data_IF_050180324318
#
_entry.id   IF_050180324318
#
_cell.length_a   1.000
_cell.length_b   1.000
_cell.length_c   1.000
_cell.angle_alpha   90.00
_cell.angle_beta   90.00
_cell.angle_gamma   90.00
#
_symmetry.space_group_name_H-M   'P 1'
#
loop_
_entity.id
_entity.type
_entity.pdbx_description
1 polymer ?
#
# COMPACT_ATOMS: atom_id res chain seq x y z
N UNK A 1 -9.57 -41.45 -37.94
CA UNK A 1 -8.86 -40.56 -38.40
C UNK A 1 -9.37 -39.45 -39.30
N UNK A 2 -9.17 -37.98 -38.63
CA UNK A 2 -9.57 -36.80 -39.04
C UNK A 2 -10.83 -36.36 -38.47
N UNK A 3 -10.22 -35.58 -37.04
CA UNK A 3 -10.46 -34.15 -37.01
C UNK A 3 -11.71 -33.50 -36.80
N UNK A 4 -12.04 -32.91 -36.04
CA UNK A 4 -11.52 -31.59 -35.36
C UNK A 4 -12.60 -29.87 -36.36
N UNK A 5 -13.86 -30.04 -35.29
CA UNK A 5 -13.78 -29.08 -34.19
C UNK A 5 -14.41 -27.56 -35.11
N UNK A 6 -15.60 -27.41 -34.28
CA UNK A 6 -16.66 -26.61 -34.46
C UNK A 6 -15.84 -25.57 -34.13
N UNK A 7 -15.77 -24.59 -34.50
CA UNK A 7 -15.55 -22.89 -33.99
C UNK A 7 -16.96 -22.37 -34.01
N UNK A 8 -16.62 -21.95 -32.21
CA UNK A 8 -18.31 -21.54 -31.67
C UNK A 8 -18.09 -19.94 -32.46
N UNK A 9 -18.91 -19.56 -33.00
CA UNK A 9 -18.92 -18.01 -33.61
C UNK A 9 -18.62 -16.73 -33.17
N UNK A 10 -17.64 -15.93 -33.28
CA UNK A 10 -17.59 -14.82 -32.88
C UNK A 10 -19.21 -14.00 -33.06
N UNK A 11 -19.44 -12.69 -31.92
CA UNK A 11 -20.24 -11.66 -32.57
C UNK A 11 -20.89 -11.50 -30.83
N UNK A 12 -20.36 -10.64 -30.28
CA UNK A 12 -21.22 -9.35 -29.62
C UNK A 12 -20.30 -8.34 -29.21
N UNK A 13 -20.91 -7.18 -29.96
CA UNK A 13 -20.62 -5.71 -29.55
C UNK A 13 -19.19 -5.27 -29.97
N UNK A 14 -18.99 -4.60 -30.62
CA UNK A 14 -17.82 -3.47 -30.93
C UNK A 14 -18.25 -2.43 -29.88
N UNK A 15 -17.53 -1.59 -29.26
CA UNK A 15 -17.32 -0.52 -28.41
C UNK A 15 -16.32 -0.52 -27.04
N UNK A 16 -14.96 0.08 -28.06
CA UNK A 16 -14.05 0.60 -27.38
C UNK A 16 -13.04 -0.87 -26.65
N UNK A 17 -11.99 -0.97 -27.67
CA UNK A 17 -10.73 -1.10 -27.08
C UNK A 17 -10.48 0.33 -25.96
N UNK A 18 -11.41 0.85 -24.79
CA UNK A 18 -10.30 1.23 -24.25
C UNK A 18 -9.48 0.96 -23.70
N UNK A 19 -8.34 1.04 -24.14
CA UNK A 19 -6.54 1.44 -24.14
C UNK A 19 -7.37 1.38 -22.36
N UNK A 20 -6.35 0.33 -21.78
CA UNK A 20 -6.92 0.39 -20.61
C UNK A 20 -5.78 1.44 -19.90
N UNK A 21 -6.14 2.46 -19.36
CA UNK A 21 -5.35 3.89 -19.68
C UNK A 21 -3.98 3.58 -18.78
N UNK A 22 -3.07 3.35 -19.85
CA UNK A 22 -1.95 3.51 -18.88
C UNK A 22 -1.66 4.04 -17.65
N UNK A 23 -1.48 3.27 -16.60
CA UNK A 23 -1.39 3.91 -15.32
C UNK A 23 0.05 4.69 -15.45
N UNK A 24 0.58 5.47 -16.31
CA UNK A 24 1.04 6.40 -16.23
C UNK A 24 0.30 7.75 -16.17
N UNK A 25 -0.39 7.52 -14.84
CA UNK A 25 -1.04 8.66 -14.16
C UNK A 25 0.74 9.52 -13.77
N UNK A 26 0.66 10.61 -14.57
CA UNK A 26 2.00 11.37 -14.47
C UNK A 26 2.20 11.06 -12.79
N UNK A 27 3.36 11.00 -12.85
CA UNK A 27 3.73 10.60 -11.20
C UNK A 27 3.95 11.89 -11.29
N UNK A 28 3.36 12.63 -10.40
CA UNK A 28 3.51 13.96 -9.87
C UNK A 28 3.54 14.44 -8.28
N UNK A 29 4.76 13.68 -7.74
CA UNK A 29 4.95 13.82 -6.46
C UNK A 29 4.29 15.07 -5.76
N UNK A 30 3.74 15.19 -4.78
CA UNK A 30 3.21 16.16 -3.69
C UNK A 30 4.40 15.98 -2.62
N UNK A 31 4.91 17.49 -2.00
CA UNK A 31 6.02 17.69 -0.90
C UNK A 31 6.13 16.55 0.00
N UNK A 32 4.68 16.36 -0.18
CA UNK A 32 4.50 14.86 1.10
C UNK A 32 4.80 13.88 1.01
N UNK A 33 4.50 13.62 -0.44
CA UNK A 33 5.25 12.25 -1.02
C UNK A 33 6.65 12.60 -1.03
N UNK A 34 7.50 13.36 -1.26
CA UNK A 34 8.51 13.47 -1.26
C UNK A 34 9.24 13.34 0.38
N UNK A 35 8.29 13.90 1.50
CA UNK A 35 8.73 13.54 2.53
C UNK A 35 8.75 12.17 2.90
N UNK A 36 7.58 11.53 2.31
CA UNK A 36 7.49 9.83 2.95
C UNK A 36 8.63 8.80 2.53
N UNK A 37 9.27 9.08 0.67
CA UNK A 37 9.96 8.83 0.06
C UNK A 37 11.42 8.73 0.88
N UNK A 38 11.75 10.39 1.46
CA UNK A 38 12.80 10.41 2.12
C UNK A 38 12.97 9.03 3.66
N UNK A 39 11.49 9.23 4.21
CA UNK A 39 11.68 8.82 5.37
C UNK A 39 12.00 7.45 5.38
N UNK A 40 11.38 6.59 4.27
CA UNK A 40 11.63 5.23 3.80
C UNK A 40 13.27 5.03 3.27
N UNK A 41 13.83 5.95 2.52
CA UNK A 41 15.48 6.16 2.28
C UNK A 41 16.40 5.77 3.61
N UNK A 42 16.20 6.32 4.80
CA UNK A 42 16.47 6.35 5.59
C UNK A 42 16.87 5.15 6.40
N UNK A 43 15.62 4.24 6.17
CA UNK A 43 15.74 2.88 6.41
C UNK A 43 16.16 1.37 5.59
N UNK A 44 16.32 2.12 4.10
CA UNK A 44 16.60 1.35 3.01
C UNK A 44 15.60 0.65 2.84
N UNK A 45 14.79 1.29 2.35
CA UNK A 45 13.34 0.83 1.75
C UNK A 45 13.20 1.53 1.02
N UNK A 46 13.84 2.10 0.23
CA UNK A 46 13.91 2.58 -1.05
C UNK A 46 14.17 1.70 -2.01
N UNK A 47 14.15 1.24 -3.23
CA UNK A 47 14.21 1.07 -4.88
C UNK A 47 15.26 0.26 -5.29
N UNK A 48 14.87 -1.29 -5.20
CA UNK A 48 15.38 -2.30 -6.15
C UNK A 48 14.79 -1.40 -7.00
N UNK A 49 15.24 -1.71 -8.54
CA UNK A 49 14.67 -1.27 -9.76
C UNK A 49 13.58 -1.64 -10.22
N UNK A 50 12.83 -2.58 -9.53
CA UNK A 50 11.09 -2.83 -9.90
C UNK A 50 9.99 -1.84 -9.40
N UNK A 51 10.24 -1.43 -8.70
CA UNK A 51 9.50 -0.12 -7.85
C UNK A 51 10.43 1.20 -8.00
N UNK A 52 9.00 2.36 -8.57
CA UNK A 52 9.32 3.27 -8.44
C UNK A 52 8.36 4.74 -7.46
N UNK A 53 9.22 5.27 -6.80
CA UNK A 53 8.81 6.61 -5.86
C UNK A 53 7.20 7.09 -5.72
N UNK A 54 6.58 6.75 -7.12
CA UNK A 54 5.41 7.16 -7.13
C UNK A 54 4.50 5.84 -6.66
N UNK A 55 4.87 4.44 -6.76
CA UNK A 55 4.05 3.28 -6.51
C UNK A 55 4.26 3.75 -4.57
N UNK A 56 5.35 3.77 -4.49
CA UNK A 56 5.81 3.62 -3.14
C UNK A 56 4.58 4.68 -2.66
N UNK A 57 4.66 5.85 -2.60
CA UNK A 57 3.88 6.98 -2.47
C UNK A 57 2.69 6.94 -2.43
N UNK A 58 1.98 6.21 -3.48
CA UNK A 58 0.33 5.47 -3.84
C UNK A 58 0.03 4.46 -2.57
N UNK A 59 0.81 3.48 -1.87
CA UNK A 59 1.06 2.82 -1.38
C UNK A 59 0.92 3.37 0.00
N UNK A 60 1.84 4.19 0.44
CA UNK A 60 1.87 4.79 1.77
C UNK A 60 0.42 5.93 2.08
N UNK A 61 0.12 6.59 1.21
CA UNK A 61 -1.30 7.05 1.23
C UNK A 61 -2.61 6.46 1.26
N UNK A 62 -2.35 4.81 0.72
CA UNK A 62 -3.07 3.92 0.74
C UNK A 62 -3.55 3.12 2.45
N UNK A 63 -2.05 3.03 3.03
CA UNK A 63 -2.42 2.95 4.52
C UNK A 63 -2.87 3.89 5.35
N UNK A 64 -2.15 5.04 5.17
CA UNK A 64 -3.10 6.02 5.91
C UNK A 64 -4.45 6.20 5.74
N UNK A 65 -5.13 5.72 4.42
CA UNK A 65 -6.35 6.04 4.26
C UNK A 65 -6.87 4.99 5.05
N UNK A 66 -6.43 3.31 5.00
CA UNK A 66 -7.33 2.67 5.61
C UNK A 66 -7.36 2.61 7.05
N UNK A 67 -5.77 3.28 7.64
CA UNK A 67 -6.01 3.30 9.16
C UNK A 67 -7.43 4.44 9.85
N UNK A 68 -7.60 5.59 8.87
CA UNK A 68 -7.99 6.34 8.81
C UNK A 68 -9.61 6.16 8.92
N UNK A 69 -9.81 4.69 8.04
CA UNK A 69 -11.37 4.40 8.07
C UNK A 69 -11.95 3.45 9.20
N UNK A 70 -10.71 2.83 9.74
CA UNK A 70 -10.64 1.91 10.78
C UNK A 70 -11.01 2.18 11.82
N UNK A 71 -12.70 2.04 12.80
CA UNK A 71 -12.49 3.09 14.16
C UNK A 71 -11.42 2.26 15.33
N UNK A 72 -10.52 1.22 14.73
CA UNK A 72 -9.36 0.58 15.86
C UNK A 72 -8.44 0.91 14.71
N UNK A 73 -7.62 2.56 14.65
CA UNK A 73 -5.91 2.53 13.79
C UNK A 73 -4.89 2.11 14.14
N UNK A 74 -4.88 1.96 15.29
CA UNK A 74 -3.83 0.72 16.07
C UNK A 74 -3.97 -0.73 15.55
N UNK A 75 -5.35 -1.22 15.70
CA UNK A 75 -5.15 -2.49 15.48
C UNK A 75 -5.30 -2.62 13.90
N UNK A 76 -5.55 -1.62 12.95
CA UNK A 76 -5.13 -1.98 11.71
C UNK A 76 -4.19 -1.71 11.11
N UNK A 77 -3.43 -0.57 11.99
CA UNK A 77 -1.60 -0.66 11.83
C UNK A 77 -0.66 -1.59 11.77
N UNK A 78 -1.58 -2.67 12.72
CA UNK A 78 -1.10 -3.56 13.17
C UNK A 78 -1.23 -4.48 11.82
N UNK A 79 -2.02 -5.13 11.73
CA UNK A 79 -3.01 -5.92 10.13
C UNK A 79 -2.46 -5.78 9.00
N UNK A 80 -1.90 -4.21 8.84
CA UNK A 80 -1.00 -3.38 7.49
C UNK A 80 0.46 -3.94 7.39
N UNK A 81 1.08 -3.96 8.79
CA UNK A 81 2.36 -4.21 9.14
C UNK A 81 2.60 -6.03 8.83
N UNK A 82 1.24 -6.65 9.14
CA UNK A 82 1.26 -7.71 9.07
C UNK A 82 0.90 -8.57 8.04
N UNK A 83 0.44 -7.87 6.71
CA UNK A 83 0.09 -7.97 5.70
C UNK A 83 1.58 -7.83 4.28
N UNK A 84 2.16 -6.77 4.95
CA UNK A 84 3.61 -6.67 4.08
C UNK A 84 4.55 -7.60 4.54
N UNK A 85 4.82 -7.90 5.69
CA UNK A 85 5.52 -9.17 6.35
C UNK A 85 4.71 -10.38 5.76
N UNK A 86 3.76 -10.93 5.26
CA UNK A 86 3.60 -12.03 4.75
C UNK A 86 3.25 -12.21 3.32
N UNK A 87 3.44 -11.03 2.59
CA UNK A 87 3.42 -10.53 1.02
C UNK A 87 4.65 -10.14 0.20
N UNK A 88 5.51 -9.62 1.44
CA UNK A 88 7.02 -9.06 1.24
C UNK A 88 8.04 -9.78 1.75
N UNK A 89 9.59 -9.78 1.21
CA UNK A 89 10.68 -10.53 1.54
C UNK A 89 10.68 -9.08 3.15
N UNK A 90 10.08 -8.21 3.34
CA UNK A 90 10.26 -7.06 4.36
C UNK A 90 10.49 -7.40 5.83
N UNK A 91 11.11 -7.68 6.69
CA UNK A 91 11.69 -7.91 8.31
C UNK A 91 9.85 -7.14 8.73
N UNK A 92 9.95 -7.59 9.83
CA UNK A 92 8.80 -7.29 11.03
C UNK A 92 9.44 -5.34 11.32
N UNK A 93 10.76 -5.32 11.37
CA UNK A 93 10.76 -3.83 11.75
C UNK A 93 10.82 -3.04 10.72
N UNK A 94 10.58 -3.25 9.39
CA UNK A 94 10.88 -2.54 8.09
C UNK A 94 9.25 -2.20 7.87
N UNK A 95 8.58 -3.59 7.84
CA UNK A 95 7.06 -3.37 7.74
C UNK A 95 6.15 -2.24 8.61
N UNK A 96 7.03 -2.40 9.71
CA UNK A 96 6.73 -1.45 11.01
C UNK A 96 7.06 0.16 10.55
N UNK A 97 8.43 0.14 10.08
CA UNK A 97 8.76 1.62 9.62
C UNK A 97 7.94 2.11 8.53
N UNK A 98 7.62 1.30 7.07
CA UNK A 98 6.70 1.76 5.92
C UNK A 98 5.78 2.06 7.06
N UNK A 99 4.70 1.67 7.46
CA UNK A 99 4.13 1.81 7.81
C UNK A 99 3.29 3.13 9.00
N UNK A 100 4.31 3.08 9.78
CA UNK A 100 4.22 4.14 10.41
C UNK A 100 4.55 5.64 10.10
N UNK A 101 6.09 5.62 8.99
CA UNK A 101 5.88 6.33 8.25
C UNK A 101 5.13 6.84 7.21
N UNK A 102 4.20 6.19 6.75
CA UNK A 102 3.11 6.44 5.93
C UNK A 102 2.01 7.34 6.92
N UNK A 103 1.91 6.50 7.98
CA UNK A 103 0.59 7.45 8.90
C UNK A 103 1.49 8.72 9.44
N UNK A 104 2.15 8.83 9.91
CA UNK A 104 3.27 9.98 10.37
C UNK A 104 3.51 11.52 9.37
N UNK A 105 3.46 10.90 7.76
CA UNK A 105 3.28 12.00 7.12
C UNK A 105 1.78 11.77 6.40
N UNK A 106 0.97 11.23 5.98
CA UNK A 106 -0.13 11.22 5.29
C UNK A 106 -1.40 11.09 6.50
N UNK A 107 -1.06 10.72 7.35
CA UNK A 107 -2.19 10.57 8.57
C UNK A 107 -2.27 11.52 9.81
N UNK A 108 -1.26 12.59 10.35
CA UNK A 108 -0.68 12.56 11.44
C UNK A 108 -1.87 13.08 12.63
N UNK A 109 -2.97 13.92 12.21
CA UNK A 109 -4.39 13.44 12.98
C UNK A 109 -4.46 11.80 13.71
N UNK A 110 -4.28 11.15 13.28
CA UNK A 110 -4.47 9.56 13.80
C UNK A 110 -3.50 9.14 15.18
N UNK A 111 -2.31 9.98 15.29
CA UNK A 111 -1.34 9.78 15.91
C UNK A 111 -1.94 9.45 17.40
N UNK A 112 -2.64 10.48 18.17
CA UNK A 112 -3.02 10.52 19.05
C UNK A 112 -3.89 9.55 19.44
N UNK A 113 -4.90 9.16 18.77
CA UNK A 113 -5.53 8.04 18.74
C UNK A 113 -4.83 6.56 18.64
N UNK A 114 -3.95 6.57 17.86
CA UNK A 114 -2.91 5.22 17.80
C UNK A 114 -2.71 5.18 19.16
N UNK A 115 -1.86 6.29 19.84
CA UNK A 115 -1.35 6.06 21.52
C UNK A 115 -1.79 6.04 22.54
N UNK A 116 -3.23 6.44 22.33
CA UNK A 116 -3.97 5.98 23.28
C UNK A 116 -4.51 4.36 23.15
N UNK A 117 -4.80 3.98 22.04
CA UNK A 117 -5.42 2.93 21.94
C UNK A 117 -4.05 1.56 22.13
N UNK A 118 -3.15 1.95 22.06
CA UNK A 118 -2.10 1.06 22.41
C UNK A 118 -1.73 0.87 23.80
N UNK A 119 -1.86 2.26 24.66
CA UNK A 119 -1.81 2.29 25.85
C UNK A 119 -2.83 1.66 26.60
N UNK A 120 -3.72 1.28 25.92
CA UNK A 120 -5.01 0.72 26.29
C UNK A 120 -4.82 -0.90 26.01
N UNK A 121 -4.19 -1.23 25.11
CA UNK A 121 -4.14 -2.71 24.71
C UNK A 121 -3.59 -3.58 25.93
N UNK A 122 -2.64 -2.72 26.98
CA UNK A 122 -1.72 -3.38 28.03
C UNK A 122 -0.69 -4.32 27.60
N UNK A 123 0.59 -4.50 28.64
CA UNK A 123 1.24 -5.69 28.12
C UNK A 123 0.58 -7.00 27.76
N UNK A 124 1.19 -7.74 26.55
CA UNK A 124 0.72 -8.50 26.00
C UNK A 124 0.97 -9.77 27.17
N UNK A 125 -0.39 -10.94 27.45
CA UNK A 125 0.37 -11.91 28.37
C UNK A 125 1.59 -12.21 28.20
N UNK A 126 2.14 -12.55 29.13
CA UNK A 126 3.77 -13.20 29.02
C UNK A 126 3.62 -14.73 28.63
#
# INVERSE_FOLDING_TARGET
MGAAGVALGAAMFGGAVASAPQASASCNMTPTDDQYIKLLAQNKLVHNADFNDCSEAAEGRWFADQVRANPNPYGEGQELINMITRTTPMSQAQAEWEVESAIFVYAPEMIPKIKDQAGKQGPAPA
#
